data_IF_429307436701
#
_entry.id   IF_429307436701
#
_cell.length_a   1.000
_cell.length_b   1.000
_cell.length_c   1.000
_cell.angle_alpha   90.00
_cell.angle_beta   90.00
_cell.angle_gamma   90.00
#
_symmetry.space_group_name_H-M   'P 1'
#
loop_
_entity.id
_entity.type
_entity.pdbx_description
1 polymer ?
#
# COMPACT_ATOMS: atom_id res chain seq x y z
N UNK A 1 6.73 -29.21 1.69
CA UNK A 1 6.42 -28.34 3.29
C UNK A 1 7.30 -26.92 3.50
N UNK A 2 6.43 -25.50 3.00
CA UNK A 2 7.81 -24.60 3.58
C UNK A 2 8.28 -24.67 5.06
N UNK A 3 9.59 -24.60 4.89
CA UNK A 3 10.37 -24.36 6.57
C UNK A 3 9.96 -23.50 7.17
N UNK A 4 9.35 -23.63 8.24
CA UNK A 4 9.35 -22.73 9.77
C UNK A 4 10.26 -21.35 9.41
N UNK A 5 11.00 -21.38 9.03
CA UNK A 5 12.35 -20.23 9.17
C UNK A 5 11.84 -19.58 7.61
N UNK A 6 11.56 -19.62 6.51
CA UNK A 6 10.76 -19.19 5.13
C UNK A 6 9.56 -18.83 5.54
N UNK A 7 8.47 -19.48 6.24
CA UNK A 7 7.61 -18.77 6.83
C UNK A 7 7.23 -17.43 7.49
N UNK A 8 8.16 -17.56 8.59
CA UNK A 8 8.73 -16.49 9.71
C UNK A 8 9.21 -15.10 8.26
N UNK A 9 10.04 -15.93 8.02
CA UNK A 9 10.30 -14.78 6.88
C UNK A 9 9.87 -13.46 5.77
N UNK A 10 8.74 -14.69 5.47
CA UNK A 10 7.85 -13.94 4.02
C UNK A 10 6.73 -12.98 5.27
N UNK A 11 6.55 -13.69 6.38
CA UNK A 11 5.39 -12.79 7.28
C UNK A 11 6.55 -11.55 7.85
N UNK A 12 7.78 -11.93 7.75
CA UNK A 12 7.92 -10.32 8.32
C UNK A 12 8.76 -9.85 7.22
N UNK A 13 8.82 -9.84 5.70
CA UNK A 13 8.76 -9.57 4.59
C UNK A 13 7.62 -8.32 3.94
N UNK A 14 6.35 -8.87 4.46
CA UNK A 14 5.15 -8.41 4.34
C UNK A 14 4.83 -7.33 5.71
N UNK A 15 5.16 -7.46 6.65
CA UNK A 15 5.06 -6.54 7.95
C UNK A 15 6.18 -4.94 7.46
N UNK A 16 6.92 -5.40 7.06
CA UNK A 16 7.96 -4.64 6.54
C UNK A 16 7.80 -4.13 5.51
N UNK A 17 6.84 -4.04 4.36
CA UNK A 17 6.01 -3.76 3.51
C UNK A 17 4.94 -2.96 3.66
N UNK A 18 4.53 -3.40 4.33
CA UNK A 18 3.05 -2.69 5.01
C UNK A 18 3.56 -1.42 5.99
N UNK A 19 4.66 -1.53 6.21
CA UNK A 19 5.02 -0.42 7.33
C UNK A 19 5.85 0.72 6.53
N UNK A 20 6.33 0.24 5.07
CA UNK A 20 6.80 1.39 4.48
C UNK A 20 5.95 1.78 3.43
N UNK A 21 4.78 1.05 3.11
CA UNK A 21 3.62 1.36 3.22
C UNK A 21 2.68 2.88 3.28
N UNK A 22 2.48 2.55 4.77
CA UNK A 22 1.77 3.59 5.84
C UNK A 22 2.81 4.99 5.79
N UNK A 23 4.07 4.12 5.86
CA UNK A 23 5.11 5.07 6.41
C UNK A 23 5.79 6.53 4.92
N UNK A 24 5.74 5.94 3.80
CA UNK A 24 5.42 6.66 2.78
C UNK A 24 4.45 7.54 2.65
N UNK A 25 3.14 6.87 2.02
CA UNK A 25 1.53 7.38 1.94
C UNK A 25 1.84 8.68 3.27
N UNK A 26 1.63 7.97 4.22
CA UNK A 26 1.97 9.57 5.24
C UNK A 26 2.54 10.60 5.59
N UNK A 27 3.75 10.54 5.19
CA UNK A 27 4.63 11.28 4.84
C UNK A 27 4.92 12.07 3.35
N UNK A 28 4.05 11.30 2.65
CA UNK A 28 3.59 11.95 0.93
C UNK A 28 4.81 11.73 0.30
N UNK A 29 5.68 10.77 0.17
CA UNK A 29 6.73 10.12 -0.30
C UNK A 29 6.25 9.57 -1.80
N UNK A 30 5.70 10.18 -2.51
CA UNK A 30 4.55 9.48 -3.82
C UNK A 30 5.47 8.57 -4.70
N UNK A 31 6.82 9.22 -4.83
CA UNK A 31 7.84 8.32 -5.89
C UNK A 31 8.09 7.36 -5.40
N UNK A 32 8.32 7.52 -3.91
CA UNK A 32 8.80 5.79 -3.32
C UNK A 32 7.24 5.14 -2.73
N UNK A 33 6.08 5.50 -2.68
CA UNK A 33 4.89 5.14 -2.33
C UNK A 33 4.82 4.04 -3.61
N UNK A 34 5.07 4.74 -4.95
CA UNK A 34 4.69 4.06 -6.65
C UNK A 34 5.71 3.07 -6.69
N UNK A 35 6.74 3.03 -5.86
CA UNK A 35 7.80 2.21 -6.27
C UNK A 35 6.76 0.59 -5.28
N UNK A 36 6.38 0.69 -4.64
CA UNK A 36 5.65 -0.37 -3.90
C UNK A 36 4.64 -1.31 -4.82
N UNK A 37 4.08 -0.56 -5.99
CA UNK A 37 3.42 -1.56 -6.78
C UNK A 37 3.82 -1.82 -7.54
N UNK A 38 3.32 -3.06 -8.75
CA UNK A 38 3.45 -3.36 -10.00
C UNK A 38 2.66 -2.54 -10.69
N UNK A 39 3.77 -2.62 -11.99
CA UNK A 39 3.23 -2.03 -13.21
C UNK A 39 2.06 -2.13 -13.64
N UNK A 40 1.17 -3.27 -13.13
CA UNK A 40 0.06 -4.25 -13.66
C UNK A 40 -1.64 -4.02 -12.43
N UNK A 41 -0.43 -3.30 -11.23
CA UNK A 41 -1.63 -3.21 -10.54
C UNK A 41 -3.01 -2.60 -10.41
N UNK A 42 -4.07 -3.42 -10.10
CA UNK A 42 -5.35 -2.79 -10.06
C UNK A 42 -5.70 -2.40 -8.80
N UNK A 43 -6.28 -1.21 -8.70
CA UNK A 43 -7.12 -0.99 -7.21
C UNK A 43 -8.88 -1.17 -7.62
N UNK A 44 -9.48 -2.45 -7.26
CA UNK A 44 -10.98 -2.34 -7.30
C UNK A 44 -11.68 -2.03 -5.98
N UNK A 45 -12.16 -0.84 -5.51
CA UNK A 45 -12.99 -0.38 -4.55
C UNK A 45 -14.85 -0.19 -4.93
N UNK A 46 -14.95 -0.77 -6.27
CA UNK A 46 -16.00 -0.69 -6.74
C UNK A 46 -17.20 -1.41 -5.99
N UNK A 47 -17.23 -2.57 -4.89
CA UNK A 47 -17.87 -3.24 -4.12
C UNK A 47 -18.19 -2.06 -2.90
N UNK A 48 -17.46 -0.80 -3.17
CA UNK A 48 -17.87 -0.13 -1.74
C UNK A 48 -18.13 0.96 -2.17
N UNK A 49 -18.32 1.23 -3.13
CA UNK A 49 -18.65 2.62 -3.87
C UNK A 49 -17.60 3.53 -4.76
N UNK A 50 -16.57 2.82 -4.48
CA UNK A 50 -15.76 3.04 -5.31
C UNK A 50 -15.26 2.98 -6.84
N UNK A 51 -14.12 3.03 -6.95
CA UNK A 51 -14.01 3.01 -8.72
C UNK A 51 -12.91 2.03 -8.78
N UNK A 52 -12.76 1.30 -10.37
CA UNK A 52 -11.56 1.01 -10.53
C UNK A 52 -10.64 1.46 -11.19
N UNK A 53 -9.18 1.59 -10.44
CA UNK A 53 -8.50 2.28 -11.38
C UNK A 53 -7.06 1.08 -11.63
N UNK A 54 -6.62 1.24 -12.94
CA UNK A 54 -5.61 0.62 -13.33
C UNK A 54 -4.38 1.23 -13.29
N UNK A 55 -3.34 0.37 -13.44
CA UNK A 55 -1.90 1.05 -13.17
C UNK A 55 -1.75 1.70 -11.88
N UNK A 56 -0.55 1.77 -11.74
CA UNK A 56 -0.01 2.27 -10.53
C UNK A 56 0.06 3.72 -10.17
N UNK A 57 0.09 4.45 -11.44
CA UNK A 57 0.66 5.87 -11.14
C UNK A 57 -0.35 6.59 -11.62
N UNK A 58 -1.93 5.99 -12.12
CA UNK A 58 -2.98 6.29 -11.80
C UNK A 58 -3.69 6.48 -10.57
N UNK A 59 -3.44 4.97 -9.75
CA UNK A 59 -3.59 5.46 -8.50
C UNK A 59 -2.90 6.23 -7.20
N UNK A 60 -1.91 6.21 -7.92
CA UNK A 60 -1.06 7.24 -6.95
C UNK A 60 -1.02 8.56 -7.08
N UNK A 61 -1.19 9.17 -8.63
CA UNK A 61 -1.90 10.74 -8.75
C UNK A 61 -3.22 10.96 -7.92
N UNK A 62 -4.11 9.95 -8.14
CA UNK A 62 -5.63 9.76 -7.67
C UNK A 62 -5.58 9.89 -6.08
N UNK A 63 -4.68 9.15 -5.31
CA UNK A 63 -4.41 9.16 -3.52
C UNK A 63 -3.67 10.77 -3.24
N UNK A 64 -2.60 10.75 -4.18
CA UNK A 64 -2.47 12.29 -4.01
C UNK A 64 -2.91 13.64 -4.38
N UNK A 65 -4.03 13.64 -5.14
CA UNK A 65 -4.70 14.58 -5.16
C UNK A 65 -6.18 14.80 -4.09
N UNK A 66 -6.21 13.25 -3.61
CA UNK A 66 -7.44 13.35 -2.42
C UNK A 66 -6.52 13.58 -0.83
N UNK A 67 -5.25 13.35 -0.91
CA UNK A 67 -4.31 13.38 0.63
C UNK A 67 -3.29 14.17 0.77
N UNK A 68 -2.93 14.53 -0.88
CA UNK A 68 -1.68 15.56 -0.36
C UNK A 68 -1.40 16.54 -0.22
N UNK A 69 -2.61 17.06 0.85
CA UNK A 69 -2.52 18.79 0.94
C UNK A 69 -1.55 18.58 2.23
N UNK A 70 -0.65 19.14 2.02
CA UNK A 70 0.86 20.02 3.18
C UNK A 70 -0.23 19.96 5.05
N UNK A 71 -1.71 20.68 4.75
CA UNK A 71 -2.70 21.04 5.53
C UNK A 71 -3.21 19.68 6.37
N UNK A 72 -2.99 18.65 5.53
CA UNK A 72 -4.11 17.08 5.50
C UNK A 72 -2.91 16.05 6.13
N UNK A 73 -2.66 16.19 7.51
CA UNK A 73 -1.98 15.33 8.09
C UNK A 73 -2.68 13.70 7.84
N UNK A 74 -1.79 13.18 7.61
CA UNK A 74 -2.72 11.41 8.27
C UNK A 74 -2.27 10.76 8.76
N UNK A 75 -2.90 9.21 9.34
CA UNK A 75 -2.15 8.26 9.94
C UNK A 75 -2.57 6.95 9.39
N UNK A 76 -2.07 6.01 8.71
CA UNK A 76 -2.23 4.59 7.97
C UNK A 76 -2.32 3.79 9.24
N UNK A 77 -3.15 3.73 9.72
CA UNK A 77 -2.98 2.20 10.67
C UNK A 77 -3.34 0.40 9.84
N UNK A 78 -2.22 -0.05 9.78
CA UNK A 78 -2.79 -1.18 9.38
C UNK A 78 -2.38 -2.52 10.43
N UNK A 79 -3.32 -3.86 10.12
CA UNK A 79 -3.10 -4.83 10.91
C UNK A 79 -2.20 -6.17 10.52
N UNK A 80 -1.97 -6.99 11.05
CA UNK A 80 -0.80 -8.00 11.18
C UNK A 80 -2.07 -8.83 9.92
N UNK A 81 -0.71 -9.30 8.84
CA UNK A 81 -1.29 -10.09 7.89
C UNK A 81 -1.77 -11.55 9.13
N UNK A 82 -2.94 -12.17 8.81
CA UNK A 82 -2.76 -13.36 8.67
C UNK A 82 -2.58 -14.10 7.32
N UNK A 83 -1.87 -15.60 8.17
CA UNK A 83 -1.58 -16.23 7.42
C UNK A 83 -2.72 -17.23 7.50
N UNK A 84 -3.32 -18.13 6.48
CA UNK A 84 -3.87 -18.97 6.31
C UNK A 84 -2.97 -20.36 6.50
#
# INVERSE_FOLDING_TARGET
MSDTATTLWEMEAIKQLKARYCRYLDTKRWDDWRRLFTDDFVSDTSQSGGRVIRGADEFVSYVRHALGKPSQPTVHQVHAPKSR
#
